data_IF_238531996205
#
_entry.id   IF_238531996205
#
_cell.length_a   1.000
_cell.length_b   1.000
_cell.length_c   1.000
_cell.angle_alpha   90.00
_cell.angle_beta   90.00
_cell.angle_gamma   90.00
#
_symmetry.space_group_name_H-M   'P 1'
#
loop_
_entity.id
_entity.type
_entity.pdbx_description
1 polymer ?
#
# COMPACT_ATOMS: atom_id res chain seq x y z
N UNK A 1 51.01 -57.80 1.41
CA UNK A 1 49.76 -57.11 0.35
C UNK A 1 48.81 -56.78 1.33
N UNK A 2 48.28 -55.54 0.78
CA UNK A 2 47.18 -54.97 1.59
C UNK A 2 47.09 -54.64 3.25
N UNK A 3 47.07 -53.55 3.42
CA UNK A 3 46.10 -53.03 4.68
C UNK A 3 46.79 -51.24 5.33
N UNK A 4 46.34 -50.03 4.74
CA UNK A 4 44.82 -49.41 5.01
C UNK A 4 44.79 -49.03 7.09
N UNK A 5 44.92 -47.41 6.67
CA UNK A 5 44.30 -46.63 7.45
C UNK A 5 45.27 -45.99 8.29
N UNK A 6 44.60 -44.59 8.89
CA UNK A 6 43.80 -43.41 7.99
C UNK A 6 44.74 -42.58 8.17
N UNK A 7 44.35 -41.56 7.12
CA UNK A 7 44.50 -40.02 6.83
C UNK A 7 43.24 -39.40 7.27
N UNK A 8 44.07 -38.21 7.80
CA UNK A 8 43.05 -36.87 8.77
C UNK A 8 42.29 -36.37 7.52
N UNK A 9 41.11 -35.67 7.46
CA UNK A 9 40.15 -34.85 6.85
C UNK A 9 40.87 -33.28 6.58
N UNK A 10 41.60 -33.11 5.36
CA UNK A 10 41.78 -32.17 5.38
C UNK A 10 40.88 -31.10 4.22
N UNK A 11 40.47 -29.97 4.93
CA UNK A 11 39.94 -28.65 4.39
C UNK A 11 40.70 -28.50 3.11
N UNK A 12 39.26 -28.86 2.23
CA UNK A 12 39.22 -28.81 0.69
C UNK A 12 38.57 -27.12 0.40
N UNK A 13 39.89 -26.25 0.03
CA UNK A 13 39.36 -25.07 -1.12
C UNK A 13 39.25 -25.73 -2.09
N UNK A 14 38.28 -25.01 -2.93
CA UNK A 14 38.53 -24.89 -4.18
C UNK A 14 39.15 -23.77 -4.82
N UNK A 15 40.30 -23.92 -5.33
CA UNK A 15 40.84 -22.88 -6.27
C UNK A 15 39.83 -23.15 -7.30
N UNK A 16 40.08 -21.92 -8.15
CA UNK A 16 39.52 -21.87 -9.82
C UNK A 16 38.41 -20.77 -9.87
N UNK A 17 38.71 -19.43 -9.56
CA UNK A 17 38.17 -17.85 -10.09
C UNK A 17 37.98 -18.48 -11.64
N UNK A 18 37.05 -18.71 -12.09
CA UNK A 18 36.37 -18.45 -13.47
C UNK A 18 34.93 -17.71 -13.18
N UNK A 19 35.05 -16.31 -12.98
CA UNK A 19 34.23 -15.27 -13.09
C UNK A 19 33.50 -15.62 -14.60
N UNK A 20 32.52 -16.07 -14.76
CA UNK A 20 31.38 -16.38 -15.44
C UNK A 20 30.17 -15.05 -15.03
N UNK A 21 30.73 -13.84 -15.99
CA UNK A 21 30.01 -12.62 -16.12
C UNK A 21 28.63 -13.22 -16.43
N UNK A 22 27.63 -12.70 -15.32
CA UNK A 22 26.22 -13.12 -15.34
C UNK A 22 25.21 -14.36 -14.23
N UNK A 23 26.22 -14.61 -13.25
CA UNK A 23 26.07 -15.55 -12.12
C UNK A 23 25.82 -14.60 -10.94
N UNK A 24 24.77 -14.49 -10.35
CA UNK A 24 24.31 -13.16 -9.30
C UNK A 24 25.37 -13.42 -8.07
N UNK A 25 25.48 -12.45 -7.32
CA UNK A 25 26.14 -12.58 -6.36
C UNK A 25 26.00 -13.49 -5.28
N UNK A 26 26.83 -14.40 -4.87
CA UNK A 26 26.51 -15.02 -3.25
C UNK A 26 25.70 -14.11 -2.12
N UNK A 27 24.49 -15.07 -2.34
CA UNK A 27 23.59 -14.06 -1.65
C UNK A 27 23.27 -14.94 -0.24
N UNK A 28 22.94 -13.75 1.07
CA UNK A 28 22.27 -15.03 2.46
C UNK A 28 21.05 -14.36 2.16
N UNK A 29 19.85 -15.25 2.25
CA UNK A 29 18.90 -14.66 2.70
C UNK A 29 18.35 -15.15 4.26
N UNK A 30 17.43 -14.17 4.75
CA UNK A 30 17.21 -13.84 6.03
C UNK A 30 15.57 -13.71 6.13
N UNK A 31 14.99 -14.15 7.00
CA UNK A 31 13.55 -13.55 7.30
C UNK A 31 13.60 -13.07 8.89
N UNK A 32 13.04 -11.61 9.05
CA UNK A 32 13.26 -11.27 10.11
C UNK A 32 11.65 -10.85 10.62
N UNK A 33 12.02 -10.96 11.89
CA UNK A 33 10.22 -11.38 12.80
C UNK A 33 9.94 -9.65 13.04
N UNK A 34 10.94 -8.59 12.78
CA UNK A 34 10.35 -7.48 12.98
C UNK A 34 11.53 -5.78 12.29
N UNK A 35 10.91 -5.21 12.10
CA UNK A 35 11.97 -4.11 10.81
C UNK A 35 13.02 -3.84 11.47
N UNK A 36 13.37 -3.60 12.97
CA UNK A 36 14.11 -3.10 13.74
C UNK A 36 15.05 -3.82 13.96
N UNK A 37 15.59 -5.46 13.21
CA UNK A 37 16.29 -6.28 13.12
C UNK A 37 17.13 -5.65 11.87
N UNK A 38 16.71 -4.87 10.44
CA UNK A 38 17.01 -4.44 9.59
C UNK A 38 17.68 -3.08 9.58
N UNK A 39 19.09 -2.82 9.13
CA UNK A 39 19.58 -1.26 9.39
C UNK A 39 18.44 0.11 8.44
N UNK A 40 18.05 0.38 9.32
CA UNK A 40 17.10 1.34 8.68
C UNK A 40 17.42 2.42 7.46
N UNK A 41 19.00 2.67 7.37
CA UNK A 41 19.60 3.08 5.76
C UNK A 41 19.43 2.33 4.87
N UNK A 42 19.58 0.79 5.28
CA UNK A 42 19.65 -0.18 4.10
C UNK A 42 18.33 -0.36 3.40
N UNK A 43 17.13 -0.42 4.65
CA UNK A 43 15.65 -0.66 3.47
C UNK A 43 15.67 0.45 2.92
N UNK A 44 15.83 1.95 3.70
CA UNK A 44 15.32 2.88 3.08
C UNK A 44 16.18 3.11 1.28
N UNK A 45 17.35 2.81 1.46
CA UNK A 45 17.77 2.56 0.18
C UNK A 45 16.92 2.05 -0.68
N UNK A 46 16.25 0.91 -0.46
CA UNK A 46 15.68 0.25 -1.77
C UNK A 46 14.08 0.81 -2.02
N UNK A 47 13.96 1.81 -1.53
CA UNK A 47 12.67 2.49 -1.16
C UNK A 47 12.49 4.00 -2.61
N UNK A 48 11.97 3.69 -3.91
CA UNK A 48 11.62 4.55 -5.01
C UNK A 48 10.83 5.48 -4.40
N UNK A 49 10.58 6.38 -5.27
CA UNK A 49 9.95 7.30 -4.93
C UNK A 49 9.48 8.31 -3.61
N UNK A 50 10.68 7.98 -2.93
CA UNK A 50 10.53 7.75 -1.20
C UNK A 50 9.16 7.84 -0.89
N UNK A 51 8.77 6.71 -1.10
CA UNK A 51 7.22 6.13 -0.82
C UNK A 51 7.46 6.25 0.61
N UNK A 52 6.43 7.19 1.34
CA UNK A 52 6.52 7.64 3.17
C UNK A 52 5.92 6.32 3.61
N UNK A 53 5.25 5.06 3.13
CA UNK A 53 4.09 4.22 3.94
C UNK A 53 4.86 2.63 4.06
N UNK A 54 6.12 2.80 2.72
CA UNK A 54 7.09 1.47 2.96
C UNK A 54 7.97 2.04 3.47
N UNK A 55 8.66 3.24 4.06
CA UNK A 55 10.14 3.87 5.00
C UNK A 55 10.03 2.71 5.88
N UNK A 56 11.23 2.55 6.44
CA UNK A 56 11.70 2.12 7.53
C UNK A 56 10.52 2.67 9.18
N UNK A 57 10.71 4.11 9.12
CA UNK A 57 10.09 4.91 9.86
C UNK A 57 8.28 4.66 10.39
N UNK A 58 8.05 4.38 9.07
CA UNK A 58 6.58 3.89 9.09
C UNK A 58 6.32 2.65 9.26
N UNK A 59 6.83 1.39 9.02
CA UNK A 59 7.09 0.25 9.27
C UNK A 59 7.22 0.08 11.12
N UNK A 60 8.74 0.62 11.15
CA UNK A 60 8.60 0.56 12.19
C UNK A 60 7.88 1.20 13.61
N UNK A 61 7.33 2.15 13.05
CA UNK A 61 6.02 3.06 14.00
C UNK A 61 4.91 1.90 14.30
N UNK A 62 4.51 1.08 13.12
CA UNK A 62 3.41 0.11 13.12
C UNK A 62 3.29 -0.88 14.15
N UNK A 63 4.85 -1.36 13.97
CA UNK A 63 5.38 -2.64 14.92
C UNK A 63 5.72 -2.18 16.39
N UNK A 64 5.73 -1.20 16.43
CA UNK A 64 6.47 -0.80 17.84
C UNK A 64 5.30 -0.29 19.08
N UNK A 65 4.46 0.30 17.62
CA UNK A 65 3.13 0.51 18.36
C UNK A 65 2.08 -0.51 18.41
N UNK A 66 1.98 -1.53 18.28
CA UNK A 66 0.96 -2.82 18.59
C UNK A 66 -0.05 -2.08 17.36
N UNK A 67 0.08 -1.96 16.40
CA UNK A 67 -0.52 -1.55 15.22
C UNK A 67 -0.50 -2.59 14.29
N UNK A 68 0.75 -3.43 14.70
CA UNK A 68 0.62 -5.20 13.59
C UNK A 68 0.67 -6.03 14.86
N UNK A 69 1.10 -6.93 14.36
CA UNK A 69 1.51 -8.35 15.34
C UNK A 69 -0.04 -9.30 15.95
N UNK A 70 0.28 -9.93 16.63
CA UNK A 70 -0.57 -10.73 16.65
C UNK A 70 -2.16 -11.38 17.10
N UNK A 71 -2.24 -10.09 17.32
CA UNK A 71 -3.55 -9.25 18.20
C UNK A 71 -4.72 -8.83 17.26
N UNK A 72 -3.81 -8.13 15.83
CA UNK A 72 -4.41 -8.07 14.60
C UNK A 72 -4.47 -9.30 13.42
N UNK A 73 -3.39 -10.19 13.72
CA UNK A 73 -3.20 -11.21 12.50
C UNK A 73 -2.35 -10.79 11.61
N UNK A 74 -1.47 -9.99 11.72
CA UNK A 74 -0.33 -8.98 10.78
C UNK A 74 1.01 -9.30 11.49
N UNK A 75 1.84 -10.75 11.58
CA UNK A 75 2.64 -10.85 12.19
C UNK A 75 3.83 -10.67 10.99
N UNK A 76 5.27 -10.00 11.46
CA UNK A 76 5.65 -9.36 10.49
C UNK A 76 7.28 -10.97 10.35
N UNK A 77 7.68 -10.95 9.11
CA UNK A 77 8.50 -12.24 8.33
C UNK A 77 8.45 -11.29 7.40
N UNK A 78 9.72 -10.00 7.54
CA UNK A 78 10.29 -9.06 6.66
C UNK A 78 11.20 -10.20 5.71
N UNK A 79 11.10 -10.19 4.52
CA UNK A 79 12.19 -10.80 3.57
C UNK A 79 13.54 -10.32 3.44
N UNK A 80 15.24 -10.58 3.67
CA UNK A 80 16.06 -9.53 3.50
C UNK A 80 16.60 -11.15 3.26
N UNK A 81 17.62 -9.92 1.21
CA UNK A 81 18.39 -10.70 0.58
C UNK A 81 20.02 -9.87 0.54
N UNK A 82 20.84 -10.71 1.14
CA UNK A 82 21.94 -9.84 1.81
C UNK A 82 23.34 -10.31 0.37
N UNK A 83 24.04 -9.27 0.15
CA UNK A 83 25.41 -9.69 -0.28
C UNK A 83 26.78 -8.85 0.69
N UNK A 84 27.69 -9.38 0.36
CA UNK A 84 28.71 -8.93 1.09
C UNK A 84 28.65 -6.91 1.53
N UNK A 85 27.69 -6.34 0.72
CA UNK A 85 27.62 -5.21 1.00
C UNK A 85 26.52 -4.56 1.85
N UNK A 86 26.01 -5.62 2.18
CA UNK A 86 24.79 -5.39 2.85
C UNK A 86 23.38 -5.85 2.85
N UNK A 87 22.18 -5.62 2.79
CA UNK A 87 20.99 -5.54 2.29
C UNK A 87 20.94 -5.28 0.37
N UNK A 88 20.79 -5.97 -0.32
CA UNK A 88 20.48 -6.05 -1.79
C UNK A 88 19.48 -6.09 -1.99
N UNK A 89 18.00 -6.56 -1.31
CA UNK A 89 16.61 -6.66 -1.59
C UNK A 89 15.73 -7.10 -0.55
N UNK A 90 15.03 -6.54 -0.24
CA UNK A 90 14.02 -7.60 0.39
C UNK A 90 12.07 -7.22 0.10
N UNK A 91 11.13 -7.75 0.83
CA UNK A 91 9.98 -7.86 0.87
C UNK A 91 9.02 -7.36 2.18
N UNK A 92 8.07 -6.54 2.00
CA UNK A 92 7.61 -5.97 3.38
C UNK A 92 6.54 -7.50 3.45
N UNK A 93 6.88 -8.02 4.44
CA UNK A 93 6.01 -9.85 4.09
C UNK A 93 5.49 -10.23 5.68
N UNK A 94 4.42 -10.57 5.82
CA UNK A 94 3.37 -11.01 6.69
C UNK A 94 2.84 -12.08 6.92
N UNK A 95 3.08 -12.76 7.61
CA UNK A 95 2.29 -14.28 8.55
C UNK A 95 0.82 -13.58 8.34
N UNK A 96 -0.13 -14.12 7.90
CA UNK A 96 -1.46 -13.47 8.16
C UNK A 96 -2.78 -14.80 8.72
N UNK A 97 -3.30 -14.88 9.84
CA UNK A 97 -4.03 -15.66 10.31
C UNK A 97 -5.15 -15.11 10.17
N UNK A 98 -6.03 -14.38 9.59
CA UNK A 98 -6.71 -13.34 8.98
C UNK A 98 -6.63 -12.48 8.00
N UNK A 99 -7.93 -12.01 6.86
CA UNK A 99 -8.34 -11.36 5.92
C UNK A 99 -7.81 -10.03 6.31
N UNK A 100 -8.09 -9.57 7.57
CA UNK A 100 -8.23 -8.28 8.13
C UNK A 100 -7.56 -7.27 7.65
N UNK A 101 -8.56 -6.17 6.86
CA UNK A 101 -7.31 -4.72 6.74
C UNK A 101 -6.03 -5.07 5.59
N UNK A 102 -6.43 -6.53 4.22
CA UNK A 102 -5.68 -6.73 3.09
C UNK A 102 -6.39 -5.97 2.14
N UNK A 103 -7.43 -5.86 2.28
CA UNK A 103 -8.39 -4.67 1.11
C UNK A 103 -8.51 -5.20 -0.11
N UNK A 104 -7.81 -6.60 -0.37
CA UNK A 104 -8.40 -7.71 -1.36
C UNK A 104 -9.14 -8.63 -0.63
N UNK A 105 -10.21 -9.17 -0.74
CA UNK A 105 -10.91 -10.17 -0.01
C UNK A 105 -10.93 -11.36 -1.00
N UNK A 106 -10.75 -12.18 -0.06
CA UNK A 106 -10.57 -13.46 -0.61
C UNK A 106 -11.02 -14.37 0.93
N UNK A 107 -11.74 -14.13 1.42
CA UNK A 107 -12.63 -14.78 2.12
C UNK A 107 -13.58 -15.68 2.00
N UNK A 108 -14.06 -15.56 0.68
CA UNK A 108 -14.28 -17.07 -0.14
C UNK A 108 -13.67 -18.40 -0.23
N UNK A 109 -12.25 -17.67 -0.34
CA UNK A 109 -10.92 -18.85 -0.15
C UNK A 109 -10.99 -19.84 0.73
N UNK A 110 -10.99 -18.95 2.31
CA UNK A 110 -10.68 -19.13 3.25
C UNK A 110 -12.25 -20.14 3.81
N UNK A 111 -13.50 -19.63 3.17
CA UNK A 111 -14.47 -20.81 3.56
C UNK A 111 -14.30 -22.17 2.48
N UNK A 112 -13.99 -21.87 1.64
CA UNK A 112 -14.01 -22.99 0.47
C UNK A 112 -12.89 -24.11 0.97
N UNK A 113 -11.62 -23.66 1.55
CA UNK A 113 -10.67 -24.58 2.56
C UNK A 113 -11.21 -24.80 3.65
N UNK A 114 -11.76 -23.90 4.55
CA UNK A 114 -12.56 -24.52 5.57
C UNK A 114 -13.90 -25.45 5.70
N UNK A 115 -14.89 -25.43 4.70
CA UNK A 115 -15.35 -26.19 3.51
C UNK A 115 -15.29 -27.55 3.49
N UNK A 116 -13.56 -27.90 3.26
CA UNK A 116 -12.96 -28.84 2.55
C UNK A 116 -11.97 -29.61 3.84
N UNK A 117 -12.41 -29.21 5.16
CA UNK A 117 -11.45 -29.26 6.07
C UNK A 117 -10.07 -28.92 6.40
N UNK A 118 -9.66 -28.32 5.07
CA UNK A 118 -8.15 -27.73 5.62
C UNK A 118 -7.72 -26.71 5.97
N UNK A 119 -7.34 -25.99 6.51
CA UNK A 119 -6.84 -24.67 6.80
C UNK A 119 -6.15 -23.56 5.47
N UNK A 120 -6.97 -22.77 5.47
CA UNK A 120 -5.96 -21.50 4.73
C UNK A 120 -5.22 -20.82 5.48
N UNK A 121 -5.36 -20.36 6.91
CA UNK A 121 -4.41 -19.91 7.77
C UNK A 121 -3.21 -20.76 7.91
N UNK A 122 -1.96 -20.31 8.55
CA UNK A 122 -1.57 -18.96 8.27
C UNK A 122 -1.35 -19.14 6.40
N UNK A 123 -1.40 -17.72 5.97
CA UNK A 123 -1.10 -16.77 4.64
C UNK A 123 0.38 -16.51 3.95
N UNK A 124 1.02 -16.48 3.65
CA UNK A 124 1.64 -15.31 3.31
C UNK A 124 1.50 -13.72 2.47
N UNK A 125 1.68 -12.30 3.23
CA UNK A 125 1.23 -11.51 2.08
C UNK A 125 2.34 -10.42 2.61
N UNK A 126 2.55 -10.50 1.15
CA UNK A 126 3.07 -9.43 0.56
C UNK A 126 2.58 -7.92 0.34
N UNK A 127 2.20 -6.91 1.58
CA UNK A 127 1.60 -5.73 1.69
C UNK A 127 2.29 -4.49 2.61
N UNK A 128 1.44 -3.42 2.57
CA UNK A 128 1.55 -2.42 3.66
C UNK A 128 0.60 -2.71 4.28
N UNK A 129 0.39 -3.21 5.72
CA UNK A 129 -0.99 -2.72 6.82
C UNK A 129 -2.26 -1.88 6.10
N UNK A 130 -3.36 -2.48 6.61
CA UNK A 130 -4.31 -1.30 6.72
C UNK A 130 -4.20 -0.27 5.40
N UNK A 131 -3.50 -0.54 3.95
CA UNK A 131 -3.48 0.41 3.38
C UNK A 131 -3.43 0.06 1.49
N UNK A 132 -4.54 0.21 1.37
CA UNK A 132 -4.50 -0.23 -0.28
C UNK A 132 -3.93 0.55 -1.27
N UNK A 133 -2.89 0.95 -1.31
CA UNK A 133 -2.20 1.83 -2.33
C UNK A 133 -0.89 0.89 -3.27
N UNK A 134 -0.72 0.99 -4.08
CA UNK A 134 -0.19 0.87 -5.28
C UNK A 134 1.48 0.97 -5.14
N UNK A 135 2.07 0.51 -5.08
CA UNK A 135 3.79 0.96 -4.97
C UNK A 135 4.36 -0.71 -4.45
N UNK A 136 5.73 -0.74 -4.30
CA UNK A 136 6.81 -1.33 -4.85
C UNK A 136 6.14 -2.78 -3.52
N UNK A 137 6.62 -3.84 -4.25
CA UNK A 137 6.51 -5.27 -3.08
C UNK A 137 8.04 -6.04 -3.69
N UNK A 138 8.96 -5.85 -4.25
CA UNK A 138 9.94 -6.25 -4.46
C UNK A 138 11.29 -5.24 -4.78
N UNK A 139 11.47 -5.12 -3.27
CA UNK A 139 12.19 -3.39 -2.95
C UNK A 139 13.65 -4.07 -3.76
N UNK A 140 14.21 -3.40 -4.33
CA UNK A 140 15.63 -3.79 -5.01
C UNK A 140 16.13 -2.10 -5.20
N UNK A 141 17.21 -2.07 -5.74
CA UNK A 141 18.06 -0.62 -6.07
C UNK A 141 17.14 -0.99 -8.30
N UNK A 142 16.95 -0.17 -8.40
CA UNK A 142 16.42 -0.30 -9.90
C UNK A 142 17.15 -0.60 -11.17
N UNK A 143 18.72 -0.78 -10.67
CA UNK A 143 19.99 -1.46 -11.96
C UNK A 143 19.78 -3.15 -11.59
N UNK A 144 19.52 -2.98 -10.40
CA UNK A 144 19.05 -4.90 -9.60
C UNK A 144 18.06 -5.84 -9.84
N UNK A 145 17.19 -4.78 -10.72
CA UNK A 145 15.26 -5.35 -10.42
C UNK A 145 15.70 -6.95 -11.20
N UNK A 146 16.34 -6.82 -12.86
CA UNK A 146 16.06 -8.02 -13.64
C UNK A 146 16.59 -9.56 -13.43
N UNK A 147 17.48 -9.11 -11.54
CA UNK A 147 17.65 -10.67 -11.11
C UNK A 147 17.00 -10.76 -9.78
N UNK A 148 16.87 -9.46 -9.47
CA UNK A 148 16.72 -9.46 -7.56
C UNK A 148 15.30 -9.39 -7.50
N UNK A 149 14.54 -9.45 -8.48
CA UNK A 149 12.96 -9.53 -8.39
C UNK A 149 12.74 -10.89 -8.52
N UNK A 150 13.05 -11.59 -9.72
CA UNK A 150 12.80 -13.13 -9.70
C UNK A 150 13.88 -14.13 -8.37
N UNK A 151 14.22 -13.44 -8.09
CA UNK A 151 15.23 -14.06 -6.86
C UNK A 151 14.40 -14.12 -5.38
N UNK A 152 13.51 -13.07 -5.22
CA UNK A 152 12.58 -12.37 -4.14
C UNK A 152 11.39 -13.71 -4.04
N UNK A 153 10.50 -13.38 -5.62
CA UNK A 153 9.52 -14.28 -5.88
C UNK A 153 9.98 -15.64 -5.79
N UNK A 154 10.96 -16.29 -6.33
CA UNK A 154 11.58 -17.77 -5.56
C UNK A 154 11.36 -18.12 -4.74
N UNK A 155 12.26 -17.15 -3.90
CA UNK A 155 12.34 -17.26 -2.30
C UNK A 155 11.34 -17.15 -1.55
N UNK A 156 10.53 -16.18 -1.87
CA UNK A 156 9.05 -15.99 -1.11
C UNK A 156 8.15 -17.43 -1.65
N UNK A 157 8.41 -17.96 -2.04
CA UNK A 157 7.85 -19.23 -3.21
C UNK A 157 8.01 -20.46 -2.20
N UNK A 158 9.60 -20.66 -1.72
CA UNK A 158 10.00 -22.05 -1.04
C UNK A 158 9.77 -21.38 -0.19
N UNK A 159 9.39 -20.27 0.88
CA UNK A 159 9.33 -20.35 2.30
C UNK A 159 7.69 -20.97 2.53
N UNK A 160 6.72 -21.08 1.66
CA UNK A 160 5.83 -21.16 1.90
C UNK A 160 5.57 -22.74 2.69
N UNK A 161 5.95 -23.70 2.20
CA UNK A 161 6.14 -25.11 2.51
C UNK A 161 7.05 -25.26 4.37
N UNK A 162 7.93 -24.41 4.22
CA UNK A 162 8.63 -24.16 5.23
C UNK A 162 7.69 -23.73 6.55
N UNK A 163 7.16 -22.41 6.40
CA UNK A 163 6.28 -21.85 7.09
C UNK A 163 4.84 -22.62 7.62
N UNK A 164 4.41 -23.54 7.07
CA UNK A 164 3.54 -24.04 6.67
C UNK A 164 2.35 -23.69 5.79
N UNK A 165 2.46 -22.82 5.55
CA UNK A 165 1.41 -20.95 4.85
C UNK A 165 0.73 -22.29 3.85
N UNK A 166 -0.67 -21.32 3.25
CA UNK A 166 -1.36 -22.22 2.42
C UNK A 166 -1.04 -21.38 1.01
N UNK A 167 -0.57 -20.38 1.07
CA UNK A 167 -0.15 -20.08 -0.02
C UNK A 167 0.96 -18.43 0.20
N UNK A 168 0.83 -17.78 -1.24
CA UNK A 168 1.60 -16.30 -0.98
C UNK A 168 0.55 -15.15 -1.63
N UNK A 169 0.41 -14.09 -1.53
CA UNK A 169 -0.21 -12.84 -2.14
C UNK A 169 0.36 -11.85 -1.58
N UNK A 170 0.66 -11.31 -3.10
CA UNK A 170 1.17 -9.88 -3.20
C UNK A 170 0.02 -9.03 -3.35
N UNK A 171 -0.29 -7.74 -2.55
CA UNK A 171 -1.35 -7.12 -2.85
C UNK A 171 -0.91 -5.79 -3.09
N UNK A 172 -1.68 -5.14 -4.51
CA UNK A 172 -1.66 -3.73 -4.56
C UNK A 172 0.18 -3.45 -5.48
N UNK A 173 0.81 -4.82 -5.74
CA UNK A 173 2.16 -4.47 -6.62
C UNK A 173 2.46 -3.40 -7.60
N UNK A 174 3.43 -2.80 -7.46
CA UNK A 174 3.38 -2.14 -9.19
C UNK A 174 3.48 -2.76 -10.73
N UNK A 175 2.83 -2.53 -11.29
CA UNK A 175 2.54 -2.96 -13.17
C UNK A 175 3.27 -3.54 -13.65
N UNK A 176 4.39 -3.19 -13.46
CA UNK A 176 5.89 -4.00 -13.47
C UNK A 176 6.38 -5.74 -12.76
N UNK A 177 6.13 -4.98 -11.32
CA UNK A 177 6.38 -6.55 -10.50
C UNK A 177 5.27 -7.74 -10.53
N UNK A 178 3.77 -6.88 -10.47
CA UNK A 178 2.70 -7.64 -11.50
C UNK A 178 3.48 -8.36 -12.73
N UNK A 179 3.61 -7.93 -13.59
CA UNK A 179 3.66 -8.40 -15.27
C UNK A 179 4.80 -9.81 -15.06
N UNK A 180 5.90 -9.37 -14.02
CA UNK A 180 6.76 -10.57 -13.48
C UNK A 180 6.39 -11.59 -12.68
N UNK A 181 5.23 -11.35 -11.87
CA UNK A 181 4.68 -12.27 -10.89
C UNK A 181 3.15 -13.23 -11.84
N UNK A 182 2.69 -12.66 -12.70
CA UNK A 182 1.84 -13.05 -13.58
C UNK A 182 1.72 -14.35 -14.18
N UNK A 183 3.21 -14.32 -14.37
CA UNK A 183 3.22 -15.77 -15.31
C UNK A 183 3.90 -17.26 -14.49
N UNK A 184 3.93 -16.55 -12.82
CA UNK A 184 3.88 -17.94 -12.35
C UNK A 184 2.64 -17.74 -11.46
N UNK A 185 2.14 -16.67 -10.94
CA UNK A 185 0.71 -16.34 -10.13
C UNK A 185 -0.65 -15.92 -10.80
N UNK A 186 -1.34 -16.42 -9.83
CA UNK A 186 -2.89 -15.83 -10.27
C UNK A 186 -2.89 -14.67 -10.47
N UNK A 187 -3.34 -14.07 -11.17
CA UNK A 187 -3.86 -12.58 -11.23
C UNK A 187 -5.24 -12.50 -10.84
N UNK A 188 -5.40 -11.21 -9.57
CA UNK A 188 -7.06 -10.57 -9.48
C UNK A 188 -6.58 -9.52 -10.12
N UNK A 189 -7.91 -8.63 -10.22
CA UNK A 189 -8.02 -7.77 -10.70
C UNK A 189 -9.53 -6.75 -9.91
N UNK A 190 -8.58 -5.50 -9.53
CA UNK A 190 -9.60 -4.27 -8.62
C UNK A 190 -9.74 -3.31 -9.37
N UNK A 191 -10.71 -2.37 -9.18
CA UNK A 191 -10.76 -1.08 -9.65
C UNK A 191 -10.59 -0.19 -8.47
N UNK A 192 -9.66 0.97 -8.58
CA UNK A 192 -9.65 1.95 -7.55
C UNK A 192 -10.05 3.47 -8.15
N UNK A 193 -9.89 4.56 -7.69
CA UNK A 193 -10.36 5.48 -8.49
C UNK A 193 -9.19 6.98 -8.27
N UNK A 194 -8.30 6.82 -9.20
CA UNK A 194 -7.22 7.90 -8.54
C UNK A 194 -7.45 9.34 -9.79
N UNK A 195 -6.41 10.23 -9.24
CA UNK A 195 -6.80 11.48 -9.90
C UNK A 195 -5.21 12.02 -10.17
N UNK A 196 -5.16 12.28 -11.65
CA UNK A 196 -4.20 12.63 -12.02
C UNK A 196 -3.45 14.22 -12.70
N UNK A 197 -2.60 14.35 -12.48
CA UNK A 197 -1.83 15.66 -12.53
C UNK A 197 -1.32 15.91 -13.66
N UNK A 198 -1.77 16.18 -14.91
CA UNK A 198 -0.71 16.54 -15.80
C UNK A 198 -0.09 17.23 -16.28
N UNK A 199 -0.34 18.81 -15.30
CA UNK A 199 0.59 19.78 -14.68
C UNK A 199 0.17 20.79 -15.20
N UNK A 200 -1.59 20.66 -14.61
CA UNK A 200 -2.55 21.95 -13.90
C UNK A 200 -1.64 23.34 -13.30
N UNK A 201 -1.75 24.30 -13.69
CA UNK A 201 -1.33 25.23 -13.09
C UNK A 201 -2.42 26.23 -11.53
N UNK A 202 -2.98 25.61 -11.72
CA UNK A 202 -3.93 26.25 -10.91
C UNK A 202 -5.11 25.09 -10.44
N UNK A 203 -5.93 24.92 -9.23
CA UNK A 203 -7.56 24.45 -9.01
C UNK A 203 -8.22 24.75 -10.26
N UNK A 204 -8.42 25.71 -10.52
CA UNK A 204 -9.59 26.43 -11.51
C UNK A 204 -9.35 26.24 -12.72
N UNK A 205 -8.17 25.45 -13.53
CA UNK A 205 -7.38 24.90 -14.62
C UNK A 205 -7.73 23.78 -14.45
N UNK A 206 -8.02 22.99 -13.31
CA UNK A 206 -8.31 21.34 -13.51
C UNK A 206 -9.78 21.30 -13.21
N UNK A 207 -10.38 22.40 -13.02
CA UNK A 207 -12.16 22.40 -12.45
C UNK A 207 -12.67 22.67 -14.64
N UNK A 208 -11.49 23.84 -15.09
CA UNK A 208 -12.36 23.63 -16.67
C UNK A 208 -12.06 22.49 -17.55
N UNK A 209 -11.11 21.25 -17.00
CA UNK A 209 -10.95 20.13 -17.77
C UNK A 209 -12.31 18.84 -17.73
N UNK A 210 -13.11 19.45 -16.80
CA UNK A 210 -14.28 18.73 -16.07
C UNK A 210 -15.38 19.15 -17.09
N UNK A 211 -16.66 18.17 -17.28
CA UNK A 211 -17.77 18.56 -17.63
C UNK A 211 -18.54 19.87 -16.40
N UNK A 212 -19.57 21.03 -17.74
CA UNK A 212 -19.96 21.89 -17.06
C UNK A 212 -20.50 21.82 -15.85
N UNK A 213 -21.66 20.31 -15.79
CA UNK A 213 -22.07 19.83 -14.38
C UNK A 213 -21.20 19.83 -13.55
N UNK A 214 -19.92 18.87 -13.72
CA UNK A 214 -19.32 18.49 -12.54
C UNK A 214 -18.57 19.65 -12.28
N UNK A 215 -18.22 20.66 -12.82
CA UNK A 215 -17.42 21.79 -12.21
C UNK A 215 -18.40 22.51 -11.02
N UNK A 216 -19.63 22.85 -11.84
CA UNK A 216 -20.88 23.56 -11.05
C UNK A 216 -20.66 23.13 -9.69
N UNK A 217 -20.76 21.35 -10.03
CA UNK A 217 -20.87 20.92 -8.68
C UNK A 217 -19.61 21.32 -7.66
N UNK A 218 -18.72 20.84 -7.75
CA UNK A 218 -17.69 20.86 -7.40
C UNK A 218 -17.59 22.39 -6.46
N UNK A 219 -17.77 23.15 -7.30
CA UNK A 219 -17.52 24.87 -6.55
C UNK A 219 -18.84 24.85 -5.43
N UNK A 220 -19.94 24.54 -6.12
CA UNK A 220 -21.16 24.46 -4.95
C UNK A 220 -20.72 23.41 -3.40
N UNK A 221 -19.91 22.12 -3.78
CA UNK A 221 -19.90 22.07 -2.69
C UNK A 221 -18.71 22.78 -1.66
N UNK A 222 -17.20 23.14 -2.43
CA UNK A 222 -16.44 23.83 -1.53
C UNK A 222 -16.92 25.15 -1.29
N UNK A 223 -17.95 25.95 -1.51
CA UNK A 223 -19.05 26.93 -1.17
C UNK A 223 -19.63 26.61 0.10
N UNK A 224 -20.43 25.37 0.28
CA UNK A 224 -21.15 25.15 1.45
C UNK A 224 -20.62 25.03 2.63
N UNK A 225 -18.86 24.04 2.08
CA UNK A 225 -18.02 24.31 3.49
C UNK A 225 -17.74 25.41 3.98
N UNK A 226 -17.68 26.52 2.88
CA UNK A 226 -16.50 28.00 3.05
C UNK A 226 -18.29 28.10 3.80
N UNK A 227 -18.93 28.29 3.39
CA UNK A 227 -20.30 29.63 4.19
C UNK A 227 -20.82 29.14 5.23
N UNK A 228 -20.21 27.68 5.62
CA UNK A 228 -20.44 27.15 7.29
C UNK A 228 -19.99 27.37 8.48
N UNK A 229 -18.94 28.19 7.91
CA UNK A 229 -17.74 28.86 8.70
C UNK A 229 -16.71 28.26 8.91
N UNK A 230 -16.61 26.70 8.35
CA UNK A 230 -15.13 26.27 8.84
C UNK A 230 -14.23 26.35 8.23
N UNK A 231 -13.16 26.80 8.92
CA UNK A 231 -11.85 27.15 8.42
C UNK A 231 -11.15 25.31 8.42
N UNK A 232 -10.32 25.25 7.08
CA UNK A 232 -9.35 24.36 7.10
C UNK A 232 -8.58 24.44 7.29
N UNK A 233 -7.41 23.92 7.84
CA UNK A 233 -5.76 23.83 8.08
C UNK A 233 -5.12 22.70 7.44
N UNK A 234 -4.13 23.36 6.76
CA UNK A 234 -3.19 22.14 5.96
C UNK A 234 -1.94 22.08 6.61
N UNK A 235 -1.17 21.54 7.10
CA UNK A 235 0.02 21.09 8.45
C UNK A 235 0.34 19.93 7.89
N UNK A 236 1.98 20.07 8.24
CA UNK A 236 3.36 19.12 7.73
C UNK A 236 3.07 18.14 9.10
N UNK A 237 3.98 17.32 9.72
CA UNK A 237 4.43 16.75 10.64
C UNK A 237 4.95 17.44 11.44
N UNK A 238 5.32 18.64 11.19
CA UNK A 238 6.27 19.80 11.74
C UNK A 238 5.93 20.73 12.19
N UNK A 239 4.58 21.24 11.39
CA UNK A 239 3.25 22.16 12.20
C UNK A 239 2.39 21.65 12.88
N UNK A 240 1.91 20.35 12.94
CA UNK A 240 1.10 19.88 13.70
C UNK A 240 1.14 19.98 14.98
N UNK A 241 0.50 20.29 16.14
CA UNK A 241 0.86 20.12 17.35
C UNK A 241 0.51 19.24 18.01
N UNK A 242 1.04 18.45 19.37
CA UNK A 242 0.45 17.38 19.90
C UNK A 242 -1.09 17.05 20.08
N UNK A 243 -1.87 18.24 20.12
CA UNK A 243 -2.96 18.46 20.64
C UNK A 243 -4.15 18.21 19.03
N UNK A 244 -3.35 18.56 18.42
CA UNK A 244 -3.47 18.47 16.78
C UNK A 244 -4.04 16.84 16.61
N UNK A 245 -3.15 15.90 16.74
CA UNK A 245 -2.99 14.62 16.55
C UNK A 245 -3.72 13.65 17.53
N UNK A 246 -3.81 14.66 18.82
CA UNK A 246 -4.94 14.03 19.79
C UNK A 246 -6.31 14.27 19.28
N UNK A 247 -6.39 15.19 18.67
CA UNK A 247 -7.86 15.66 17.62
C UNK A 247 -8.18 14.52 16.74
N UNK A 248 -7.06 14.63 15.57
CA UNK A 248 -7.25 13.50 14.48
C UNK A 248 -7.32 11.88 15.46
N UNK A 249 -6.88 12.03 16.30
CA UNK A 249 -6.69 9.90 16.69
C UNK A 249 -8.19 10.08 17.06
N UNK A 250 -8.87 10.90 17.51
CA UNK A 250 -10.16 10.53 18.54
C UNK A 250 -11.32 11.54 17.40
N UNK A 251 -11.07 11.60 15.96
CA UNK A 251 -11.78 11.21 14.63
C UNK A 251 -11.96 10.12 14.07
N UNK A 252 -10.69 9.74 14.13
CA UNK A 252 -10.35 8.10 13.55
C UNK A 252 -10.75 6.95 14.08
N UNK A 253 -10.88 6.86 16.15
CA UNK A 253 -11.03 5.97 16.61
C UNK A 253 -12.95 6.26 16.19
N UNK A 254 -13.36 7.29 16.34
CA UNK A 254 -15.14 7.73 16.29
C UNK A 254 -15.39 6.84 15.09
N UNK A 255 -14.86 7.15 13.73
CA UNK A 255 -15.17 6.23 12.47
C UNK A 255 -15.21 4.79 12.20
N UNK A 256 -13.83 4.47 12.90
CA UNK A 256 -14.44 2.72 13.65
C UNK A 256 -15.30 2.07 14.37
N UNK A 257 -15.43 2.70 15.49
CA UNK A 257 -16.97 2.62 16.72
C UNK A 257 -18.14 2.86 15.96
N UNK A 258 -18.18 3.49 15.20
CA UNK A 258 -19.47 4.08 14.51
C UNK A 258 -20.43 3.11 12.89
N UNK A 259 -18.70 1.97 12.80
CA UNK A 259 -18.82 1.78 11.35
C UNK A 259 -18.57 -0.20 11.86
N UNK A 260 -19.19 -0.26 13.68
CA UNK A 260 -18.55 -1.14 14.42
C UNK A 260 -17.09 -2.06 13.82
N UNK A 261 -16.33 -1.27 13.34
CA UNK A 261 -14.54 -1.69 13.02
C UNK A 261 -13.93 -1.51 14.31
N UNK A 262 -12.14 -2.26 14.14
CA UNK A 262 -11.52 -2.23 15.44
C UNK A 262 -10.61 -1.17 14.23
N UNK A 263 -9.95 -0.04 15.53
CA UNK A 263 -8.71 1.28 14.76
C UNK A 263 -7.80 0.30 15.46
N UNK A 264 -7.41 0.23 14.03
CA UNK A 264 -5.85 -0.55 13.60
C UNK A 264 -4.74 0.48 13.97
N UNK A 265 -4.72 1.83 13.76
CA UNK A 265 -3.55 2.82 14.06
C UNK A 265 -3.93 3.86 15.46
N UNK A 266 -2.89 3.82 16.39
CA UNK A 266 -3.01 4.77 17.72
C UNK A 266 -2.45 6.14 17.46
N UNK A 267 -2.81 6.80 18.32
CA UNK A 267 -1.90 8.07 18.81
C UNK A 267 -0.55 8.16 18.85
N UNK A 268 -0.17 7.41 18.88
CA UNK A 268 1.76 6.70 19.70
C UNK A 268 1.62 6.74 18.13
N UNK A 269 0.99 6.31 17.30
CA UNK A 269 1.51 5.52 15.63
C UNK A 269 1.61 6.91 14.94
N UNK A 270 0.50 7.26 15.26
CA UNK A 270 0.43 9.30 14.32
C UNK A 270 1.54 9.51 14.58
N UNK A 271 1.85 10.09 15.98
CA UNK A 271 3.11 10.72 16.36
C UNK A 271 4.25 10.75 16.28
N UNK A 272 4.31 9.20 15.70
CA UNK A 272 5.70 8.87 15.66
C UNK A 272 5.83 9.10 14.45
N UNK A 273 5.21 8.70 13.19
CA UNK A 273 5.28 8.71 11.89
C UNK A 273 5.75 10.31 11.76
N UNK A 274 4.33 11.83 12.17
CA UNK A 274 5.01 12.49 12.31
C UNK A 274 5.74 13.59 12.65
N UNK A 275 6.48 12.75 13.68
CA UNK A 275 8.14 13.20 14.05
C UNK A 275 8.89 12.86 13.04
N UNK A 276 9.08 11.04 12.77
CA UNK A 276 10.12 11.14 11.91
C UNK A 276 9.82 11.31 10.37
N UNK A 277 8.86 11.66 10.01
CA UNK A 277 8.58 12.07 8.32
C UNK A 277 7.71 13.23 8.63
N UNK A 278 8.16 13.97 8.78
CA UNK A 278 7.44 15.26 8.79
C UNK A 278 6.96 15.89 7.50
N UNK A 279 7.81 15.91 6.53
CA UNK A 279 7.61 16.31 5.29
C UNK A 279 6.91 15.52 4.14
N UNK A 280 6.56 14.31 4.90
CA UNK A 280 5.83 13.36 4.26
C UNK A 280 4.38 13.37 4.36
N UNK A 281 3.53 14.31 5.34
CA UNK A 281 2.87 14.34 5.69
C UNK A 281 1.80 15.53 5.39
N UNK A 282 0.71 15.06 5.62
CA UNK A 282 -0.34 16.70 4.87
C UNK A 282 -1.95 15.80 5.36
N UNK A 283 -1.94 16.53 6.79
CA UNK A 283 -3.32 16.54 8.03
C UNK A 283 -4.26 17.87 7.45
N UNK A 284 -5.32 17.45 6.83
CA UNK A 284 -6.24 18.36 6.93
C UNK A 284 -6.70 18.68 8.03
N UNK A 285 -7.22 19.68 9.04
CA UNK A 285 -7.91 19.83 10.17
C UNK A 285 -9.38 20.64 9.83
N UNK A 286 -10.03 20.48 10.11
CA UNK A 286 -11.58 21.34 10.25
C UNK A 286 -11.85 22.11 11.48
N UNK A 287 -11.79 22.94 11.89
CA UNK A 287 -12.42 23.93 12.96
C UNK A 287 -13.23 25.04 12.66
N UNK A 288 -14.53 24.71 13.11
CA UNK A 288 -15.45 25.26 13.47
C UNK A 288 -15.77 26.58 14.00
N UNK A 289 -16.75 27.42 13.27
CA UNK A 289 -17.10 28.87 13.98
C UNK A 289 -16.28 29.56 15.49
N UNK A 290 -16.61 28.64 16.56
CA UNK A 290 -16.15 28.66 17.78
C UNK A 290 -14.80 28.23 18.07
N UNK A 291 -13.97 28.07 16.89
CA UNK A 291 -12.71 27.30 16.94
C UNK A 291 -12.43 25.98 17.70
N UNK A 292 -13.26 25.06 17.04
CA UNK A 292 -13.42 23.68 17.85
C UNK A 292 -12.94 22.75 16.96
N UNK A 293 -11.91 22.25 16.56
CA UNK A 293 -11.48 21.13 15.88
C UNK A 293 -12.64 20.15 15.89
N UNK A 294 -12.98 19.89 14.45
CA UNK A 294 -14.07 18.82 14.07
C UNK A 294 -14.28 17.39 13.47
N UNK A 295 -13.25 17.86 12.64
CA UNK A 295 -13.15 16.97 11.89
C UNK A 295 -11.46 16.87 11.46
N UNK A 296 -10.79 15.89 10.97
CA UNK A 296 -9.34 15.67 10.11
C UNK A 296 -9.55 14.51 8.69
N UNK A 297 -8.73 14.90 8.08
CA UNK A 297 -7.99 13.75 7.02
C UNK A 297 -6.61 14.11 7.21
N UNK A 298 -6.19 12.57 7.20
CA UNK A 298 -4.40 11.90 6.45
C UNK A 298 -4.51 11.98 5.69
N UNK A 299 -2.86 12.21 5.17
CA UNK A 299 -2.72 11.79 3.92
C UNK A 299 -1.20 11.84 4.08
N UNK A 300 -0.68 10.73 3.42
CA UNK A 300 0.70 10.68 3.18
C UNK A 300 1.69 10.87 1.79
N UNK A 301 2.57 11.56 1.31
CA UNK A 301 3.20 12.59 0.32
C UNK A 301 4.59 11.49 0.16
N UNK A 302 4.54 10.81 -0.92
CA UNK A 302 5.95 10.67 -2.03
C UNK A 302 6.13 11.61 -2.10
N UNK A 303 7.61 11.39 -3.53
CA UNK A 303 8.23 12.53 -4.52
C UNK A 303 7.65 13.16 -5.70
N UNK A 304 6.20 11.95 -5.63
CA UNK A 304 5.15 12.67 -6.93
C UNK A 304 3.81 11.76 -6.74
N UNK A 305 3.91 11.08 -5.71
CA UNK A 305 2.14 10.57 -5.48
C UNK A 305 1.63 11.32 -4.13
N UNK A 306 0.32 11.46 -4.11
CA UNK A 306 -0.11 11.66 -2.67
C UNK A 306 -1.67 10.66 -2.16
N UNK A 307 -1.24 9.97 -1.21
CA UNK A 307 -2.01 8.84 -0.71
C UNK A 307 -2.77 9.15 0.51
N UNK A 308 -4.26 9.05 0.11
CA UNK A 308 -5.16 9.88 1.11
C UNK A 308 -5.62 8.44 1.93
N UNK A 309 -5.91 8.45 2.96
CA UNK A 309 -5.77 7.15 4.38
C UNK A 309 -7.04 7.26 4.84
N UNK A 310 -7.48 8.06 5.99
CA UNK A 310 -7.65 8.32 7.12
C UNK A 310 -8.58 9.73 7.03
N UNK A 311 -9.84 9.56 7.75
CA UNK A 311 -10.83 10.72 7.82
C UNK A 311 -11.62 10.40 8.68
N UNK A 312 -12.19 11.39 9.55
CA UNK A 312 -12.93 11.12 10.48
C UNK A 312 -13.89 12.78 11.24
N UNK A 313 -15.23 12.51 11.82
CA UNK A 313 -15.33 13.69 12.10
C UNK A 313 -16.06 13.55 13.63
N UNK A 314 -16.21 14.31 14.43
CA UNK A 314 -17.26 14.58 15.80
C UNK A 314 -18.54 14.81 15.18
N UNK A 315 -18.38 15.54 14.31
CA UNK A 315 -20.13 16.59 13.80
C UNK A 315 -20.01 15.99 12.17
N UNK A 316 -20.71 15.32 11.95
CA UNK A 316 -21.66 15.86 10.13
C UNK A 316 -21.45 17.26 9.78
N UNK A 317 -21.00 17.60 8.38
CA UNK A 317 -20.93 18.32 8.31
C UNK A 317 -21.54 18.51 7.03
N UNK A 318 -21.99 19.08 5.63
CA UNK A 318 -22.42 18.44 4.41
C UNK A 318 -21.11 19.09 3.51
N UNK A 319 -20.70 18.10 2.58
CA UNK A 319 -19.58 18.20 1.77
C UNK A 319 -18.02 18.43 2.58
N UNK A 320 -18.47 18.54 3.63
CA UNK A 320 -16.41 18.70 4.44
C UNK A 320 -15.94 17.78 3.97
N UNK A 321 -16.56 16.23 4.04
CA UNK A 321 -15.47 14.77 4.03
C UNK A 321 -15.04 14.93 2.17
N UNK A 322 -15.81 15.90 1.21
CA UNK A 322 -14.94 16.01 0.18
C UNK A 322 -14.23 17.18 0.08
N UNK A 323 -14.41 17.88 0.66
CA UNK A 323 -13.60 19.40 0.82
C UNK A 323 -11.94 18.74 1.56
N UNK A 324 -12.16 18.26 2.74
CA UNK A 324 -10.96 17.49 3.58
C UNK A 324 -10.63 16.27 2.80
N UNK A 325 -10.85 15.46 1.60
CA UNK A 325 -10.28 14.72 1.92
C UNK A 325 -9.70 14.56 0.73
N UNK A 326 -10.83 15.45 -0.97
CA UNK A 326 -10.68 15.23 -2.09
C UNK A 326 -9.74 16.61 -2.66
N UNK A 327 -10.14 17.73 -2.48
CA UNK A 327 -10.46 19.01 -2.59
C UNK A 327 -9.10 19.58 -2.18
N UNK A 328 -8.69 19.44 -0.95
CA UNK A 328 -7.32 19.88 -0.31
C UNK A 328 -6.39 18.94 -0.54
N UNK A 329 -6.32 17.79 -1.28
CA UNK A 329 -5.16 16.79 -1.38
C UNK A 329 -5.34 17.01 -3.16
N UNK A 330 -6.20 17.17 -3.59
CA UNK A 330 -6.18 17.59 -5.38
C UNK A 330 -5.02 19.40 -5.36
N UNK A 331 -5.68 19.81 -4.50
CA UNK A 331 -5.08 21.38 -4.40
C UNK A 331 -3.78 21.25 -4.16
N UNK A 332 -3.34 20.52 -3.00
CA UNK A 332 -1.63 20.12 -2.88
C UNK A 332 -1.07 19.50 -3.63
N UNK A 333 -1.79 18.27 -4.83
CA UNK A 333 -1.07 18.22 -5.58
C UNK A 333 -0.60 19.02 -6.74
N UNK A 334 -1.56 20.21 -6.62
CA UNK A 334 -1.13 20.76 -8.28
C UNK A 334 -0.04 21.63 -7.13
N UNK A 335 -0.50 22.53 -6.42
CA UNK A 335 0.78 23.37 -5.81
C UNK A 335 2.05 22.76 -5.58
N UNK A 336 2.09 21.37 -5.09
CA UNK A 336 4.07 20.65 -5.17
C UNK A 336 3.75 19.83 -6.21
N UNK A 337 3.01 19.96 -7.78
CA UNK A 337 4.10 19.62 -8.57
C UNK A 337 3.68 18.06 -8.24
N UNK A 338 2.78 17.11 -8.03
CA UNK A 338 2.66 15.88 -7.47
C UNK A 338 1.65 15.32 -8.61
N UNK A 339 1.81 14.25 -9.41
CA UNK A 339 1.56 13.54 -10.79
C UNK A 339 0.25 12.90 -10.67
N UNK A 340 0.27 12.18 -9.22
CA UNK A 340 -1.38 11.34 -8.95
C UNK A 340 -1.66 11.61 -7.71
N UNK A 341 -2.99 11.54 -6.78
CA UNK A 341 -3.51 11.33 -5.85
C UNK A 341 -4.24 10.25 -5.97
N UNK A 342 -3.74 8.83 -4.44
CA UNK A 342 -4.70 7.93 -4.79
C UNK A 342 -5.68 8.11 -3.36
N UNK A 343 -6.96 8.51 -3.42
CA UNK A 343 -7.76 8.64 -2.33
C UNK A 343 -8.37 7.20 -1.80
N UNK A 344 -7.52 6.49 -1.60
CA UNK A 344 -8.15 4.94 -1.12
C UNK A 344 -9.15 4.40 -1.79
N UNK A 345 -9.49 3.29 -1.00
CA UNK A 345 -10.66 2.05 -1.59
C UNK A 345 -11.83 2.57 -1.69
N UNK A 346 -12.43 3.49 -1.73
CA UNK A 346 -13.91 4.21 -1.99
C UNK A 346 -14.17 3.90 -3.02
N UNK A 347 -15.84 3.88 -3.86
CA UNK A 347 -16.02 3.85 -4.91
C UNK A 347 -16.34 5.16 -5.28
N UNK A 348 -17.34 4.54 -6.39
CA UNK A 348 -17.28 5.67 -8.17
C UNK A 348 -17.82 6.96 -7.65
N UNK A 349 -18.41 7.48 -6.19
CA UNK A 349 -18.88 8.63 -5.88
C UNK A 349 -17.52 10.00 -6.31
N UNK A 350 -16.10 9.71 -6.27
CA UNK A 350 -14.91 10.20 -6.79
C UNK A 350 -15.01 10.63 -8.58
N UNK A 351 -15.92 9.80 -8.82
CA UNK A 351 -16.01 10.23 -10.53
C UNK A 351 -16.15 11.54 -10.71
N UNK A 352 -17.22 12.14 -9.60
CA UNK A 352 -18.11 13.46 -9.65
C UNK A 352 -16.80 14.35 -9.56
N UNK A 353 -15.60 14.29 -8.60
CA UNK A 353 -14.63 14.66 -8.52
C UNK A 353 -13.35 14.73 -9.08
N UNK A 354 -13.38 14.04 -10.31
CA UNK A 354 -11.72 14.40 -11.33
C UNK A 354 -11.48 13.00 -11.09
N UNK A 355 -11.72 11.89 -10.38
CA UNK A 355 -10.88 11.11 -10.15
C UNK A 355 -11.36 9.77 -11.25
N UNK A 356 -10.70 9.10 -11.95
CA UNK A 356 -11.17 7.97 -12.98
C UNK A 356 -10.87 6.46 -12.82
N UNK A 357 -11.18 5.83 -13.40
CA UNK A 357 -11.55 4.40 -12.52
C UNK A 357 -9.56 3.77 -13.00
N UNK A 358 -8.84 2.97 -12.35
CA UNK A 358 -7.50 2.75 -12.21
C UNK A 358 -7.25 1.38 -11.81
N UNK A 359 -6.80 0.56 -12.52
CA UNK A 359 -7.03 -1.05 -12.49
C UNK A 359 -5.84 -0.98 -11.31
N UNK A 360 -6.28 -1.69 -10.18
CA UNK A 360 -5.34 -2.10 -9.12
C UNK A 360 -5.00 -3.51 -9.53
N UNK A 361 -4.06 -4.15 -9.02
CA UNK A 361 -4.37 -5.71 -9.28
C UNK A 361 -3.28 -6.47 -7.91
N UNK A 362 -3.63 -8.17 -8.20
CA UNK A 362 -2.62 -8.64 -6.77
C UNK A 362 -2.36 -10.00 -7.71
N UNK A 363 -1.75 -10.36 -6.97
CA UNK A 363 -0.60 -11.74 -7.36
C UNK A 363 -0.81 -12.96 -6.39
N UNK A 364 -1.21 -13.96 -7.01
CA UNK A 364 -1.72 -15.40 -5.83
C UNK A 364 -1.13 -16.27 -6.08
N UNK A 365 -0.17 -17.24 -5.04
CA UNK A 365 0.26 -18.62 -5.65
C UNK A 365 -0.50 -19.07 -4.42
N UNK A 366 -1.58 -20.24 -4.46
CA UNK A 366 -1.94 -21.15 -4.23
C UNK A 366 -1.40 -22.20 -4.11
N UNK A 367 -1.04 -23.01 -2.46
CA UNK A 367 -0.16 -23.81 -2.45
C UNK A 367 -0.74 -25.47 -2.86
N UNK A 368 -2.37 -25.04 -2.63
CA UNK A 368 -2.84 -26.90 -2.50
C UNK A 368 -3.45 -26.81 -4.09
N UNK A 369 -3.03 -27.51 -4.83
CA UNK A 369 -3.53 -27.67 -6.38
C UNK A 369 -4.60 -28.00 -6.71
N UNK A 370 -5.50 -28.53 -5.35
CA UNK A 370 -7.38 -28.60 -5.01
C UNK A 370 -7.84 -27.69 -5.18
N UNK A 371 -7.59 -26.67 -4.43
CA UNK A 371 -7.80 -25.35 -4.84
C UNK A 371 -7.43 -24.21 -6.18
N UNK A 372 -6.13 -24.08 -6.71
CA UNK A 372 -5.48 -23.52 -7.43
C UNK A 372 -6.08 -23.89 -8.18
N UNK A 373 -6.80 -24.54 -9.28
CA UNK A 373 -7.32 -24.98 -10.49
C UNK A 373 -8.76 -24.12 -10.59
N UNK A 374 -9.70 -24.31 -9.82
CA UNK A 374 -11.28 -23.88 -9.24
C UNK A 374 -10.96 -21.99 -8.76
N UNK A 375 -9.81 -21.57 -8.34
CA UNK A 375 -9.99 -20.21 -7.67
C UNK A 375 -9.05 -19.59 -9.21
N UNK A 376 -8.30 -20.42 -10.45
CA UNK A 376 -8.00 -19.81 -11.00
C UNK A 376 -8.84 -19.37 -12.19
N UNK A 377 -9.98 -20.48 -12.74
CA UNK A 377 -11.22 -20.35 -13.25
C UNK A 377 -12.13 -19.09 -12.74
N UNK A 378 -12.18 -19.00 -11.51
CA UNK A 378 -12.86 -17.56 -10.34
C UNK A 378 -12.03 -16.27 -10.95
N UNK A 379 -10.93 -16.55 -11.16
CA UNK A 379 -10.58 -15.12 -11.29
C UNK A 379 -10.11 -14.55 -12.67
N UNK A 380 -10.10 -15.61 -13.46
CA UNK A 380 -10.62 -15.48 -14.97
C UNK A 380 -11.61 -14.34 -15.11
N UNK A 381 -13.15 -14.87 -14.64
CA UNK A 381 -13.95 -14.27 -14.75
C UNK A 381 -13.85 -12.92 -14.06
N UNK A 382 -13.50 -13.14 -13.00
CA UNK A 382 -13.63 -11.24 -12.20
C UNK A 382 -12.82 -10.34 -12.94
N UNK A 383 -11.58 -10.96 -13.23
CA UNK A 383 -11.17 -10.06 -14.42
C UNK A 383 -11.46 -8.91 -15.87
N UNK A 384 -12.20 -10.60 -16.53
CA UNK A 384 -13.64 -9.69 -17.88
C UNK A 384 -14.55 -8.72 -17.01
N UNK A 385 -14.86 -9.67 -15.63
CA UNK A 385 -15.98 -8.41 -14.71
C UNK A 385 -15.26 -6.95 -14.88
N UNK A 386 -14.15 -6.86 -14.21
CA UNK A 386 -13.74 -5.87 -13.68
C UNK A 386 -13.15 -4.70 -14.74
N UNK A 387 -12.75 -5.38 -16.14
CA UNK A 387 -12.45 -4.49 -17.16
C UNK A 387 -13.09 -4.30 -17.79
N UNK A 388 -14.86 -4.90 -18.07
CA UNK A 388 -15.87 -4.44 -18.58
C UNK A 388 -16.06 -3.01 -17.43
N UNK A 389 -16.37 -3.59 -15.75
CA UNK A 389 -17.06 -2.42 -15.67
C UNK A 389 -16.07 -0.79 -15.25
N UNK A 390 -14.81 -1.28 -15.31
CA UNK A 390 -13.47 0.17 -16.30
C UNK A 390 -13.71 0.55 -17.31
N UNK A 391 -14.19 -0.38 -18.01
CA UNK A 391 -14.59 0.17 -19.24
C UNK A 391 -16.21 1.38 -19.75
N UNK A 392 -17.05 0.41 -18.82
CA UNK A 392 -18.07 1.64 -18.49
C UNK A 392 -18.09 2.34 -18.11
N UNK A 393 -16.91 2.57 -16.99
CA UNK A 393 -16.93 3.72 -16.24
C UNK A 393 -16.08 5.11 -16.96
N UNK A 394 -15.25 4.47 -17.68
CA UNK A 394 -14.48 5.34 -18.67
C UNK A 394 -15.30 6.41 -19.78
N UNK A 395 -16.09 5.67 -20.34
CA UNK A 395 -17.60 6.22 -20.94
C UNK A 395 -18.25 7.19 -20.57
N UNK A 396 -18.55 7.48 -19.24
CA UNK A 396 -19.16 8.03 -18.53
C UNK A 396 -17.97 8.94 -17.27
N UNK A 397 -17.22 9.00 -18.49
CA UNK A 397 -15.62 10.03 -17.85
C UNK A 397 -16.20 11.21 -17.40
N UNK A 398 -15.83 11.89 -15.64
CA UNK A 398 -16.64 13.14 -15.81
C UNK A 398 -15.64 14.58 -16.64
N UNK A 399 -15.07 13.82 -17.29
CA UNK A 399 -13.72 15.13 -18.34
C UNK A 399 -14.45 15.56 -19.45
N UNK A 400 -14.29 16.64 -19.83
CA UNK A 400 -14.18 16.65 -21.63
C UNK A 400 -13.64 15.84 -22.60
N UNK A 401 -13.92 15.22 -23.59
CA UNK A 401 -13.52 14.48 -24.46
C UNK A 401 -12.21 14.66 -24.56
N UNK A 402 -11.79 15.84 -24.82
CA UNK A 402 -11.07 16.37 -25.79
C UNK A 402 -9.66 16.79 -24.32
N UNK A 403 -9.97 15.98 -23.15
CA UNK A 403 -9.40 16.08 -22.20
C UNK A 403 -9.03 15.04 -20.90
N UNK A 404 -9.43 13.81 -21.44
CA UNK A 404 -9.64 12.75 -20.84
C UNK A 404 -7.66 12.60 -20.59
N UNK A 405 -7.40 12.43 -19.18
CA UNK A 405 -6.20 11.92 -18.58
C UNK A 405 -5.78 10.84 -18.88
#
# INVERSE_FOLDING_TARGET
MRQTGPVSPSSLEPTGEQLIAGAPPRVEVRVHERIDEIPADQWNRLIQDNNPILRYEFLHAMERHGCVGEGFGWLPRHLGIYGPGGLLGAMPLYEKYNSYGEFVFDQAWADAYSRSGLAYYPKLVSAIPYTPAMGQRLLCLEKDEDWMQPLLLQVVLELIPQLGASGFHCLFPLPEEHRLMSARLLSRYDCQFHWHNPGYRDFDEFLDRLTAKKRKNIRQERRRVRDSGVRLRRLSGSEATDNDWRNFSRFYNRTFEQKWGIPTFNFDFFREVAARLPDRIVLVLADDRAGHCVAGALMYCSDSTLYGRHWGCLRWMDALHFEACYYQGIEFCIERGLRRFEPGAQGEHKMARGFVPTLTRSAHWIEDERFRQPIAAYVRREQEAIMDYITGLEAASPYRQEFRP
#
